data_IF_946430687210
#
_entry.id   IF_946430687210
#
_cell.length_a   1.000
_cell.length_b   1.000
_cell.length_c   1.000
_cell.angle_alpha   90.00
_cell.angle_beta   90.00
_cell.angle_gamma   90.00
#
_symmetry.space_group_name_H-M   'P 1'
#
loop_
_entity.id
_entity.type
_entity.pdbx_description
1 polymer ?
#
# COMPACT_ATOMS: atom_id res chain seq x y z
N UNK A 1 25.08 -7.24 28.97
CA UNK A 1 23.47 -6.95 28.35
C UNK A 1 24.13 -6.19 27.14
N UNK A 2 24.00 -5.99 26.13
CA UNK A 2 24.82 -5.06 24.94
C UNK A 2 23.36 -4.44 24.37
N UNK A 3 22.76 -3.57 24.31
CA UNK A 3 21.35 -2.74 24.47
C UNK A 3 21.96 -2.24 22.72
N UNK A 4 21.34 -3.46 21.33
CA UNK A 4 21.91 -3.15 20.53
C UNK A 4 21.09 -1.48 19.48
N UNK A 5 22.23 -0.44 19.51
CA UNK A 5 21.87 0.58 19.04
C UNK A 5 21.30 0.20 17.78
N UNK A 6 19.38 0.25 17.80
CA UNK A 6 18.71 0.52 16.94
C UNK A 6 19.04 1.47 15.77
N UNK A 7 20.10 0.96 14.74
CA UNK A 7 20.11 1.80 13.62
C UNK A 7 19.11 2.31 12.64
N UNK A 8 18.91 3.91 13.47
CA UNK A 8 17.78 4.43 12.38
C UNK A 8 17.86 3.48 10.67
N UNK A 9 17.12 3.00 10.59
CA UNK A 9 16.99 2.43 8.90
C UNK A 9 17.43 3.70 8.07
N UNK A 10 18.40 3.39 7.35
CA UNK A 10 18.72 5.02 6.35
C UNK A 10 17.69 5.15 5.49
N UNK A 11 16.87 4.03 5.13
CA UNK A 11 15.84 4.74 3.72
C UNK A 11 14.54 3.63 4.46
N UNK A 12 13.46 4.46 4.47
CA UNK A 12 12.06 3.55 4.70
C UNK A 12 11.77 3.01 3.53
N UNK A 13 12.39 2.99 2.03
CA UNK A 13 12.11 2.42 0.87
C UNK A 13 12.40 0.96 1.13
N UNK A 14 11.76 0.02 0.43
CA UNK A 14 11.54 -1.33 0.49
C UNK A 14 12.62 -2.50 0.58
N UNK A 15 13.06 -3.11 1.38
CA UNK A 15 14.34 -3.99 1.21
C UNK A 15 14.07 -4.85 -0.05
N UNK A 16 15.03 -4.82 -0.60
CA UNK A 16 15.31 -5.60 -2.26
C UNK A 16 14.90 -7.25 -1.57
N UNK A 17 15.68 -7.43 -0.21
CA UNK A 17 15.04 -9.28 0.10
C UNK A 17 13.87 -9.50 0.23
N UNK A 18 12.88 -8.20 0.55
CA UNK A 18 11.76 -8.81 0.94
C UNK A 18 10.79 -9.18 -0.16
N UNK A 19 9.54 -10.30 -0.53
CA UNK A 19 9.35 -10.65 -1.65
C UNK A 19 7.62 -10.54 -1.38
N UNK A 20 7.23 -9.74 -0.12
CA UNK A 20 5.77 -9.55 0.25
C UNK A 20 5.25 -8.34 -1.16
N UNK A 21 4.33 -8.25 -1.56
CA UNK A 21 3.53 -7.81 -2.68
C UNK A 21 2.40 -7.41 -1.96
N UNK A 22 1.66 -5.91 -2.61
CA UNK A 22 0.64 -5.71 -2.07
C UNK A 22 -0.33 -4.49 -3.28
N UNK A 23 -1.41 -5.04 -3.86
CA UNK A 23 -1.99 -5.05 -5.43
C UNK A 23 -3.37 -4.56 -4.56
N UNK A 24 -3.65 -4.23 -5.79
CA UNK A 24 -5.45 -3.83 -5.81
C UNK A 24 -6.16 -2.69 -6.69
N UNK A 25 -7.30 -2.59 -6.82
CA UNK A 25 -7.86 -1.81 -7.85
C UNK A 25 -8.36 -0.37 -6.96
N UNK A 26 -8.09 0.34 -7.46
CA UNK A 26 -8.71 1.70 -7.47
C UNK A 26 -10.48 2.30 -8.26
N UNK A 27 -11.39 1.73 -7.81
CA UNK A 27 -12.57 1.97 -8.44
C UNK A 27 -13.86 3.44 -7.67
N UNK A 28 -14.15 3.63 -8.52
CA UNK A 28 -15.41 4.69 -8.16
C UNK A 28 -16.78 4.35 -8.84
N UNK A 29 -17.74 4.18 -7.84
CA UNK A 29 -19.37 4.04 -7.96
C UNK A 29 -19.84 4.97 -8.33
N UNK A 30 -20.26 5.09 -10.05
CA UNK A 30 -20.56 6.53 -10.67
C UNK A 30 -22.31 6.01 -11.70
N UNK A 31 -22.56 5.78 -11.07
CA UNK A 31 -24.33 5.87 -11.95
C UNK A 31 -24.64 4.30 -12.30
N UNK A 32 -24.06 3.57 -11.06
CA UNK A 32 -24.54 2.00 -10.72
C UNK A 32 -23.36 1.31 -11.00
N UNK A 33 -22.30 1.56 -11.72
CA UNK A 33 -21.48 0.87 -12.18
C UNK A 33 -19.85 1.49 -11.38
N UNK A 34 -18.98 0.03 -11.36
CA UNK A 34 -17.49 0.68 -10.76
C UNK A 34 -16.81 1.09 -11.64
N UNK A 35 -16.34 2.15 -11.84
CA UNK A 35 -15.34 2.61 -13.01
C UNK A 35 -13.75 2.72 -12.01
N UNK A 36 -12.55 2.51 -13.12
CA UNK A 36 -11.64 2.90 -12.49
C UNK A 36 -11.35 3.76 -12.64
N UNK A 37 -10.27 4.23 -11.93
CA UNK A 37 -9.99 5.61 -11.67
C UNK A 37 -8.77 6.37 -11.24
N UNK A 38 -7.79 6.97 -11.79
CA UNK A 38 -6.05 7.56 -11.24
C UNK A 38 -6.28 8.16 -10.43
N UNK A 39 -6.12 7.61 -9.29
CA UNK A 39 -5.85 8.10 -7.96
C UNK A 39 -4.17 8.05 -7.25
N UNK A 40 -3.82 8.59 -6.14
CA UNK A 40 -3.14 8.40 -5.66
C UNK A 40 -3.07 7.93 -4.69
N UNK A 41 -2.04 6.66 -4.44
CA UNK A 41 -2.62 5.32 -3.46
C UNK A 41 -0.58 5.58 -2.89
N UNK A 42 -1.25 5.63 -1.20
CA UNK A 42 -0.72 5.12 -0.68
C UNK A 42 -0.50 3.44 0.28
N UNK A 43 0.87 3.19 0.49
CA UNK A 43 0.91 1.99 1.60
C UNK A 43 1.80 2.15 2.50
N UNK A 44 1.04 2.47 3.93
CA UNK A 44 1.53 2.69 5.13
C UNK A 44 1.74 1.52 6.02
N UNK A 45 2.65 1.53 6.96
CA UNK A 45 2.90 0.09 7.95
C UNK A 45 2.26 0.42 8.79
N UNK A 46 1.77 -0.40 9.41
CA UNK A 46 0.48 0.10 10.79
C UNK A 46 1.39 0.27 11.93
N UNK A 47 2.68 -0.10 12.08
CA UNK A 47 3.64 -0.46 13.21
C UNK A 47 4.13 1.31 13.75
N UNK A 48 3.92 1.89 12.83
CA UNK A 48 4.84 3.11 12.93
C UNK A 48 4.24 4.26 12.23
N UNK A 49 3.17 3.82 11.27
CA UNK A 49 2.19 4.82 9.96
C UNK A 49 3.34 5.71 9.41
N UNK A 50 4.08 4.80 8.98
CA UNK A 50 5.17 5.03 7.76
C UNK A 50 4.67 4.90 6.79
N UNK A 51 5.03 6.12 5.34
CA UNK A 51 4.30 5.98 4.50
C UNK A 51 5.27 5.02 3.73
N UNK A 52 5.83 3.90 3.33
CA UNK A 52 6.63 2.66 3.04
C UNK A 52 6.67 3.36 1.23
N UNK A 53 5.58 3.39 0.84
CA UNK A 53 5.22 3.10 -0.83
C UNK A 53 4.32 4.46 -1.29
N UNK A 54 4.31 5.33 -2.60
CA UNK A 54 3.10 6.14 -3.23
C UNK A 54 3.61 6.04 -4.47
N UNK A 55 2.03 5.75 -5.04
CA UNK A 55 2.19 5.64 -6.66
C UNK A 55 0.42 6.01 -6.86
N UNK A 56 0.57 6.60 -8.53
CA UNK A 56 -0.25 6.38 -8.79
C UNK A 56 -1.17 5.28 -9.08
N UNK A 57 -2.49 5.17 -9.40
CA UNK A 57 -3.27 3.90 -10.36
C UNK A 57 -3.13 4.11 -11.62
N UNK A 58 -3.27 3.21 -11.98
CA UNK A 58 -3.61 2.99 -13.83
C UNK A 58 -4.69 3.64 -14.44
N UNK A 59 -4.97 4.50 -14.87
CA UNK A 59 -6.18 5.64 -15.41
C UNK A 59 -7.07 4.34 -16.14
N UNK A 60 -6.27 3.27 -16.61
CA UNK A 60 -7.67 2.53 -17.15
C UNK A 60 -8.42 1.05 -16.70
N UNK A 61 -7.02 0.91 -15.59
CA UNK A 61 -7.67 -0.09 -14.60
C UNK A 61 -7.61 -0.10 -13.33
N UNK A 62 -7.09 1.08 -13.14
CA UNK A 62 -7.50 1.49 -11.31
C UNK A 62 -6.44 0.82 -10.93
N UNK A 63 -5.76 -0.15 -11.52
CA UNK A 63 -4.28 -1.21 -10.91
C UNK A 63 -3.22 -0.16 -9.88
N UNK A 64 -2.86 -0.53 -8.98
CA UNK A 64 -1.57 -0.23 -8.62
C UNK A 64 -1.22 -1.81 -7.94
N UNK A 65 0.37 -1.32 -7.21
CA UNK A 65 1.33 -2.59 -7.00
C UNK A 65 2.61 -2.24 -6.63
N UNK A 66 2.51 -2.71 -5.35
CA UNK A 66 3.58 -2.74 -4.09
C UNK A 66 4.64 -3.54 -4.10
N UNK A 67 5.63 -3.78 -4.88
CA UNK A 67 6.39 -5.24 -4.98
C UNK A 67 7.71 -4.46 -3.75
N UNK A 68 8.20 -5.91 -3.27
CA UNK A 68 9.15 -5.81 -2.21
C UNK A 68 8.87 -5.52 -1.24
N UNK A 69 8.14 -5.56 -0.35
CA UNK A 69 7.16 -5.08 0.89
C UNK A 69 7.12 -6.12 2.02
N UNK A 70 7.90 -5.39 3.21
CA UNK A 70 7.89 -6.59 4.21
C UNK A 70 6.89 -7.22 4.48
N UNK A 71 6.89 -9.21 4.58
CA UNK A 71 6.22 -9.87 4.71
C UNK A 71 5.30 -9.81 5.88
N UNK A 72 6.40 -10.01 7.37
CA UNK A 72 5.73 -9.79 8.42
C UNK A 72 5.74 -8.32 9.23
N UNK A 73 4.92 -7.61 8.73
CA UNK A 73 4.44 -6.51 8.86
C UNK A 73 3.07 -6.58 8.48
N UNK A 74 2.38 -5.44 8.54
CA UNK A 74 0.82 -5.07 8.40
C UNK A 74 0.71 -3.22 7.86
N UNK A 75 -0.36 -3.69 7.04
CA UNK A 75 -0.01 -2.32 6.30
C UNK A 75 -1.44 -1.73 6.16
N UNK A 76 -1.62 -0.60 5.94
CA UNK A 76 -2.78 0.03 5.38
C UNK A 76 -2.66 0.62 3.95
N UNK A 77 -3.65 0.51 3.63
CA UNK A 77 -3.58 1.14 1.76
C UNK A 77 -4.77 2.03 1.59
N UNK A 78 -3.91 3.66 1.47
CA UNK A 78 -4.70 4.23 1.31
C UNK A 78 -4.71 5.19 0.21
N UNK A 79 -6.24 5.34 -0.77
CA UNK A 79 -6.70 5.86 -1.75
C UNK A 79 -6.73 7.33 -1.59
N UNK A 80 -5.98 8.68 -1.93
CA UNK A 80 -6.79 10.10 -1.80
C UNK A 80 -6.83 10.13 -3.39
N UNK A 81 -8.33 10.91 -3.16
CA UNK A 81 -8.76 11.66 -4.41
C UNK A 81 -8.05 13.05 -4.29
N UNK A 82 -7.51 13.12 -5.28
CA UNK A 82 -7.00 14.51 -5.48
C UNK A 82 -7.88 15.67 -6.48
N UNK A 83 -9.06 15.16 -6.51
CA UNK A 83 -10.14 15.68 -7.10
C UNK A 83 -10.65 16.45 -6.38
N UNK A 84 -10.80 15.46 -4.96
CA UNK A 84 -12.07 16.19 -4.05
C UNK A 84 -13.15 15.89 -4.21
N UNK A 85 -13.73 15.27 -5.14
CA UNK A 85 -15.23 14.75 -5.39
C UNK A 85 -15.80 13.64 -4.84
N UNK A 86 -14.73 12.81 -3.84
CA UNK A 86 -15.05 11.60 -2.90
C UNK A 86 -14.22 11.71 -1.81
N UNK A 87 -14.44 11.29 -0.50
CA UNK A 87 -13.26 10.76 0.98
C UNK A 87 -12.50 10.17 -0.03
N UNK A 88 -11.19 10.40 0.80
CA UNK A 88 -10.30 9.06 0.61
C UNK A 88 -10.75 7.81 1.27
N UNK A 89 -10.60 6.90 0.67
CA UNK A 89 -10.64 5.46 0.73
C UNK A 89 -9.81 4.52 1.23
N UNK A 90 -9.75 3.78 2.27
CA UNK A 90 -8.68 2.84 3.49
C UNK A 90 -9.14 1.82 3.25
N UNK A 91 -8.09 0.45 3.26
CA UNK A 91 -8.16 -0.70 3.38
C UNK A 91 -6.92 -0.79 4.24
N UNK A 92 -7.54 -1.15 5.89
CA UNK A 92 -6.32 -1.34 6.34
C UNK A 92 -6.01 -3.15 7.14
N UNK A 93 -5.36 -3.14 7.93
CA UNK A 93 -4.96 -4.61 8.65
C UNK A 93 -4.56 -5.91 6.82
N UNK A 94 -3.77 -5.80 5.71
CA UNK A 94 -2.88 -6.07 5.20
C UNK A 94 -1.92 -6.97 5.62
N UNK A 95 -2.14 -7.90 5.66
CA UNK A 95 -1.52 -8.72 6.57
C UNK A 95 -1.20 -10.11 5.36
N UNK A 96 0.17 -10.79 5.07
CA UNK A 96 0.24 -12.25 4.59
C UNK A 96 -0.48 -13.45 5.00
N UNK A 97 -1.46 -13.13 6.76
CA UNK A 97 -1.86 -14.24 7.12
C UNK A 97 -2.91 -14.53 6.66
N UNK A 98 -4.12 -12.71 6.73
CA UNK A 98 -4.92 -13.03 5.69
C UNK A 98 -5.05 -12.82 4.32
N UNK A 99 -3.70 -13.05 3.67
CA UNK A 99 -3.92 -13.17 1.86
C UNK A 99 -4.24 -11.79 1.50
N UNK A 100 -4.17 -10.06 1.65
CA UNK A 100 -4.33 -9.55 1.17
C UNK A 100 -3.05 -9.03 0.80
N UNK A 101 -1.41 -9.57 1.54
CA UNK A 101 -0.12 -9.60 1.16
C UNK A 101 -0.23 -10.86 0.75
N UNK A 102 0.43 -10.77 -0.94
CA UNK A 102 1.41 -11.95 -0.98
C UNK A 102 2.48 -12.20 -1.57
N UNK A 103 3.27 -13.18 -1.44
CA UNK A 103 4.69 -13.11 -1.92
C UNK A 103 4.53 -12.84 -3.61
N UNK A 104 5.84 -12.59 -3.76
CA UNK A 104 6.55 -12.84 -5.26
C UNK A 104 6.80 -13.87 -5.61
N UNK A 105 6.44 -14.72 -7.09
CA UNK A 105 7.26 -16.27 -7.25
C UNK A 105 8.68 -15.79 -7.10
#
# INVERSE_FOLDING_TARGET
>A
MQEGVVRARPNYLFDPKSRGRVRGVVLMHVGGVNKPVFRRVMLIRERDMLVVGMQWSDPLTGAYDFQYVEDNEAYTVLSHDYTHDKRAVIADGITLANGKLELMP
#
